data_IF_209627605697
#
_entry.id   IF_209627605697
#
_cell.length_a   1.000
_cell.length_b   1.000
_cell.length_c   1.000
_cell.angle_alpha   90.00
_cell.angle_beta   90.00
_cell.angle_gamma   90.00
#
_symmetry.space_group_name_H-M   'P 1'
#
loop_
_entity.id
_entity.type
_entity.pdbx_description
1 polymer ?
#
# COMPACT_ATOMS: atom_id res chain seq x y z
N UNK A 1 -6.72 -7.53 22.00
CA UNK A 1 -6.95 -7.62 20.73
C UNK A 1 -7.20 -6.26 19.67
N UNK A 2 -6.30 -5.64 19.02
CA UNK A 2 -6.11 -4.38 18.67
C UNK A 2 -7.43 -4.82 16.84
N UNK A 3 -8.15 -4.62 16.81
CA UNK A 3 -8.25 -4.50 15.36
C UNK A 3 -8.25 -2.92 14.33
N UNK A 4 -7.66 -2.31 14.98
CA UNK A 4 -6.93 -1.15 14.40
C UNK A 4 -6.20 -1.31 13.46
N UNK A 5 -5.24 -2.08 14.13
CA UNK A 5 -3.51 -1.93 13.95
C UNK A 5 -3.68 -2.95 12.57
N UNK A 6 -4.74 -3.50 12.22
CA UNK A 6 -4.54 -4.24 10.71
C UNK A 6 -5.11 -3.94 9.61
N UNK A 7 -6.29 -2.55 10.68
CA UNK A 7 -6.89 -1.91 9.48
C UNK A 7 -6.19 -0.46 8.44
N UNK A 8 -5.07 0.41 9.81
CA UNK A 8 -4.88 1.34 9.56
C UNK A 8 -3.17 0.65 8.45
N UNK A 9 -3.05 -0.38 9.01
CA UNK A 9 -1.68 -1.41 7.72
C UNK A 9 -1.91 -1.25 6.48
N UNK A 10 -3.03 -1.13 6.17
CA UNK A 10 -3.63 -0.85 4.40
C UNK A 10 -3.19 0.05 3.98
N UNK A 11 -3.18 1.31 5.23
CA UNK A 11 -2.95 2.66 4.47
C UNK A 11 -1.49 2.81 3.72
N UNK A 12 -0.51 1.90 4.60
CA UNK A 12 0.65 1.81 3.51
C UNK A 12 0.82 0.85 2.18
N UNK A 13 -0.09 -0.60 2.76
CA UNK A 13 -0.12 -1.42 1.24
C UNK A 13 -0.61 -0.83 0.33
N UNK A 14 -1.93 -0.10 0.17
CA UNK A 14 -2.41 0.78 -0.99
C UNK A 14 -1.26 1.33 -1.68
N UNK A 15 -0.04 2.03 -0.97
CA UNK A 15 0.71 3.27 -1.35
C UNK A 15 1.78 2.22 -2.18
N UNK A 16 2.00 1.04 -1.42
CA UNK A 16 2.74 -0.42 -2.65
C UNK A 16 2.01 -0.84 -3.34
N UNK A 17 0.59 -1.36 -3.62
CA UNK A 17 -0.12 -1.03 -4.88
C UNK A 17 0.38 0.56 -5.95
N UNK A 18 -0.08 0.88 -5.76
CA UNK A 18 0.40 2.18 -6.39
C UNK A 18 1.59 2.72 -6.92
N UNK A 19 2.83 2.50 -5.58
CA UNK A 19 3.95 2.33 -6.64
C UNK A 19 4.07 1.45 -7.20
N UNK A 20 3.54 -0.02 -7.74
CA UNK A 20 3.79 -1.11 -8.33
C UNK A 20 3.32 -0.40 -9.89
N UNK A 21 2.51 0.08 -9.72
CA UNK A 21 1.67 0.63 -10.86
C UNK A 21 1.67 1.48 -11.71
N UNK A 22 2.76 2.72 -10.97
CA UNK A 22 3.56 3.85 -11.33
C UNK A 22 4.81 3.43 -12.27
N UNK A 23 5.41 2.35 -11.49
CA UNK A 23 6.61 1.31 -11.99
C UNK A 23 6.77 0.92 -12.93
N UNK A 24 5.83 0.07 -13.92
CA UNK A 24 5.19 -0.55 -14.53
C UNK A 24 4.75 0.36 -15.78
N UNK A 25 4.42 1.47 -15.21
CA UNK A 25 3.61 2.58 -16.23
C UNK A 25 4.69 3.41 -16.49
N UNK A 26 5.51 4.26 -15.96
CA UNK A 26 6.54 5.28 -15.75
C UNK A 26 7.46 5.28 -16.56
N UNK A 27 7.80 6.06 -17.96
CA UNK A 27 9.17 6.36 -18.29
C UNK A 27 10.33 6.67 -17.48
N UNK A 28 9.66 7.54 -16.81
CA UNK A 28 11.35 8.09 -15.78
C UNK A 28 12.10 7.74 -15.01
N UNK A 29 13.45 7.12 -15.68
CA UNK A 29 14.26 6.20 -14.93
C UNK A 29 14.53 7.10 -13.68
N UNK A 30 14.59 8.05 -12.91
CA UNK A 30 14.69 8.51 -11.46
C UNK A 30 13.57 7.85 -10.95
N UNK A 31 12.36 8.25 -11.36
CA UNK A 31 11.25 7.79 -10.72
C UNK A 31 11.27 6.22 -10.22
N UNK A 32 11.27 5.41 -11.87
CA UNK A 32 11.90 4.03 -11.51
C UNK A 32 12.89 3.42 -10.33
N UNK A 33 13.51 4.38 -9.93
CA UNK A 33 15.06 4.09 -8.92
C UNK A 33 14.58 4.25 -7.60
N UNK A 34 13.34 5.50 -7.66
CA UNK A 34 13.06 5.48 -6.26
C UNK A 34 12.00 5.30 -5.66
N UNK A 35 10.80 4.06 -6.63
CA UNK A 35 10.28 2.96 -6.73
C UNK A 35 11.09 1.67 -6.07
N UNK A 36 11.93 1.95 -6.84
CA UNK A 36 12.81 0.43 -7.00
C UNK A 36 13.42 0.13 -5.60
N UNK A 37 13.69 1.30 -5.15
CA UNK A 37 14.40 1.38 -3.51
C UNK A 37 13.29 1.44 -2.37
N UNK A 38 12.40 2.40 -2.57
CA UNK A 38 11.12 2.16 -1.59
C UNK A 38 10.02 0.84 -1.69
N UNK A 39 10.11 0.20 -2.30
CA UNK A 39 9.36 -1.14 -2.88
C UNK A 39 9.37 -2.08 -1.33
N UNK A 40 10.50 -2.39 -0.91
CA UNK A 40 11.31 -3.24 -0.70
C UNK A 40 10.74 -2.96 1.20
N UNK A 41 10.98 -1.75 1.51
CA UNK A 41 10.79 -1.17 2.85
C UNK A 41 8.87 -1.34 2.62
N UNK A 42 8.55 -0.67 2.51
CA UNK A 42 6.66 -0.55 1.32
C UNK A 42 6.10 -1.54 2.47
N UNK A 43 6.51 -2.77 1.78
CA UNK A 43 5.90 -4.04 2.05
C UNK A 43 6.20 -4.66 3.38
N UNK A 44 7.57 -4.49 3.49
CA UNK A 44 7.71 -4.13 5.47
C UNK A 44 6.83 -3.41 6.23
N UNK A 45 6.04 -2.27 5.68
CA UNK A 45 5.64 -1.88 6.29
C UNK A 45 5.81 -0.44 6.61
N UNK A 46 7.06 -0.14 6.25
CA UNK A 46 7.84 1.37 6.16
C UNK A 46 6.84 2.50 4.74
N UNK A 47 5.94 3.01 4.90
CA UNK A 47 5.43 3.44 3.33
C UNK A 47 6.05 4.54 3.04
N UNK A 48 6.56 5.20 4.48
CA UNK A 48 7.03 7.17 4.17
C UNK A 48 8.25 6.64 2.74
N UNK A 49 9.13 6.36 2.63
CA UNK A 49 9.75 6.46 1.14
C UNK A 49 8.69 6.24 -0.07
N UNK A 50 7.84 5.68 0.02
CA UNK A 50 6.99 5.43 -0.92
C UNK A 50 5.66 6.57 -1.20
N UNK A 51 5.12 7.07 0.21
CA UNK A 51 4.33 8.43 0.26
C UNK A 51 5.05 9.44 -0.22
N UNK A 52 6.13 9.85 0.31
CA UNK A 52 6.59 11.10 0.29
C UNK A 52 7.51 10.90 -0.96
N UNK A 53 8.38 9.81 -1.62
CA UNK A 53 8.82 9.75 -2.93
C UNK A 53 8.39 9.79 -3.82
N UNK A 54 7.10 8.69 -4.13
CA UNK A 54 6.80 8.26 -4.99
C UNK A 54 5.37 9.46 -5.33
N UNK A 55 4.05 8.83 -4.59
CA UNK A 55 2.62 8.99 -4.40
C UNK A 55 2.28 10.67 -4.29
N UNK A 56 2.67 11.03 -2.85
CA UNK A 56 2.27 12.63 -2.63
C UNK A 56 2.86 13.60 -3.77
N UNK A 57 4.07 13.52 -4.01
CA UNK A 57 4.72 14.54 -5.01
C UNK A 57 3.44 14.78 -6.38
N UNK A 58 3.32 13.09 -6.66
CA UNK A 58 2.59 13.47 -8.23
C UNK A 58 0.92 13.53 -7.76
N UNK A 59 0.50 13.74 -6.29
CA UNK A 59 -1.07 14.11 -6.17
C UNK A 59 -1.52 13.11 -6.48
N UNK A 60 -2.61 13.03 -7.23
CA UNK A 60 -3.48 11.51 -7.66
C UNK A 60 -2.79 10.11 -7.20
N UNK A 61 -1.82 10.04 -7.43
CA UNK A 61 -1.81 8.86 -7.09
C UNK A 61 -1.87 8.36 -5.91
N UNK A 62 -1.25 9.32 -4.69
CA UNK A 62 -1.75 9.34 -3.32
C UNK A 62 -3.13 8.85 -3.23
N UNK A 63 -4.09 9.39 -3.71
CA UNK A 63 -5.44 9.96 -3.26
C UNK A 63 -6.35 8.22 -4.21
N UNK A 64 -5.71 8.00 -5.04
CA UNK A 64 -6.02 6.78 -5.49
C UNK A 64 -5.17 5.15 -5.31
N UNK A 65 -4.43 5.72 -4.24
CA UNK A 65 -3.57 4.43 -3.07
C UNK A 65 -4.32 4.40 -1.85
N UNK A 66 -5.03 5.66 -1.42
CA UNK A 66 -6.24 5.59 -0.34
C UNK A 66 -7.40 4.59 -0.52
N UNK A 67 -7.79 4.88 -1.84
CA UNK A 67 -9.06 4.33 -2.63
C UNK A 67 -8.61 3.18 -1.73
N UNK A 68 -7.36 2.23 -2.72
CA UNK A 68 -6.87 1.21 -2.49
C UNK A 68 -6.50 0.53 -1.25
N UNK A 69 -6.26 1.17 -0.63
CA UNK A 69 -6.19 0.96 0.75
C UNK A 69 -7.86 1.01 1.92
N UNK A 70 -8.73 1.92 1.49
CA UNK A 70 -9.75 1.52 2.05
C UNK A 70 -10.68 0.64 1.43
N UNK A 71 -10.32 -0.03 0.00
CA UNK A 71 -10.98 -1.77 0.31
C UNK A 71 -10.65 -2.99 0.93
N UNK A 72 -9.11 -2.41 0.86
CA UNK A 72 -8.54 -3.39 2.19
C UNK A 72 -8.41 -3.55 3.50
N UNK A 73 -9.20 -1.88 3.99
CA UNK A 73 -9.66 -1.64 5.31
C UNK A 73 -10.63 -2.22 5.52
N UNK A 74 -11.29 -1.86 4.62
CA UNK A 74 -12.74 -2.24 4.63
C UNK A 74 -12.98 -3.49 4.83
N UNK A 75 -11.92 -4.44 4.40
CA UNK A 75 -11.81 -6.24 4.33
C UNK A 75 -11.25 -6.64 5.76
N UNK A 76 -10.61 -6.31 6.04
CA UNK A 76 -9.99 -6.31 7.59
C UNK A 76 -11.18 -5.88 8.77
N UNK A 77 -11.74 -4.98 8.31
CA UNK A 77 -13.18 -3.99 9.63
C UNK A 77 -14.29 -5.18 9.44
N UNK A 78 -14.45 -6.04 8.39
CA UNK A 78 -15.67 -6.56 7.71
C UNK A 78 -15.19 -8.25 8.44
N UNK A 79 -13.89 -8.37 8.12
CA UNK A 79 -13.93 -10.21 8.93
C UNK A 79 -13.38 -9.74 10.35
N UNK A 80 -13.00 -8.87 11.44
CA UNK A 80 -12.95 -8.40 12.66
C UNK A 80 -11.25 -8.77 12.49
N UNK A 81 -10.69 -9.00 11.79
CA UNK A 81 -9.15 -8.97 11.84
C UNK A 81 -8.72 -8.29 12.99
N UNK A 82 -8.26 -9.06 14.37
CA UNK A 82 -7.30 -8.21 15.16
C UNK A 82 -5.84 -8.65 15.39
N UNK A 83 -4.90 -8.02 16.12
CA UNK A 83 -3.60 -8.16 16.85
C UNK A 83 -3.47 -9.05 17.78
N UNK A 84 -3.02 -9.45 18.58
CA UNK A 84 -2.56 -10.07 20.03
C UNK A 84 -1.14 -9.12 20.23
N UNK A 85 -0.69 -7.80 19.68
CA UNK A 85 0.00 -7.37 20.29
C UNK A 85 0.08 -6.16 19.11
N UNK A 86 0.65 -5.11 19.76
CA UNK A 86 1.24 -3.71 18.73
C UNK A 86 2.75 -4.22 17.92
N UNK A 87 3.07 -3.66 16.89
CA UNK A 87 4.14 -4.04 15.88
C UNK A 87 4.18 -3.23 15.13
N UNK A 88 5.32 -3.81 14.17
CA UNK A 88 5.03 -3.41 12.71
C UNK A 88 4.27 -3.89 11.76
N UNK A 89 3.74 -2.81 10.82
CA UNK A 89 2.69 -2.98 9.64
C UNK A 89 3.08 -3.49 8.60
N UNK A 90 2.57 -3.90 7.56
CA UNK A 90 2.92 -4.03 6.51
C UNK A 90 3.11 -6.15 6.69
N UNK A 91 3.77 -6.90 5.30
CA UNK A 91 3.50 -8.00 5.62
C UNK A 91 4.19 -9.16 7.23
N UNK A 92 5.09 -8.41 7.88
CA UNK A 92 5.55 -8.70 9.26
C UNK A 92 4.25 -8.62 10.31
N UNK A 93 3.14 -7.85 9.68
CA UNK A 93 1.74 -8.07 10.64
C UNK A 93 1.33 -9.48 11.11
N UNK A 94 1.75 -9.80 9.67
CA UNK A 94 0.92 -11.33 9.52
C UNK A 94 1.76 -12.35 10.75
N UNK A 95 2.39 -12.08 11.61
CA UNK A 95 2.99 -12.75 12.53
C UNK A 95 2.51 -12.26 13.68
N UNK A 96 1.90 -11.05 13.53
CA UNK A 96 1.08 -10.73 14.99
C UNK A 96 -0.66 -10.94 15.42
N UNK A 97 -0.74 -11.01 13.96
CA UNK A 97 -2.20 -11.21 13.59
C UNK A 97 -2.49 -12.84 14.59
N UNK A 98 -3.77 -12.95 14.33
CA UNK A 98 -4.34 -14.23 15.63
C UNK A 98 -3.82 -15.30 14.39
N UNK A 99 -3.48 -16.55 15.10
CA UNK A 99 -3.09 -17.41 14.02
C UNK A 99 -4.05 -18.62 12.69
N UNK A 100 -5.44 -17.80 13.14
CA UNK A 100 -6.37 -18.18 12.47
C UNK A 100 -7.01 -17.53 11.75
N UNK A 101 -6.59 -16.54 11.58
CA UNK A 101 -6.74 -14.95 10.76
C UNK A 101 -5.59 -14.23 9.96
N UNK A 102 -4.75 -15.12 10.17
CA UNK A 102 -3.53 -14.64 9.03
C UNK A 102 -3.52 -14.76 7.93
N UNK A 103 -4.17 -16.39 7.17
CA UNK A 103 -4.33 -15.64 5.93
C UNK A 103 -5.39 -14.71 5.31
N UNK A 104 -6.78 -14.43 6.22
CA UNK A 104 -7.60 -13.30 6.22
C UNK A 104 -6.69 -12.27 6.12
N UNK A 105 -6.09 -11.71 6.66
CA UNK A 105 -4.78 -10.85 6.91
C UNK A 105 -4.13 -11.11 5.49
N UNK A 106 -3.34 -11.04 5.15
CA UNK A 106 -2.62 -11.41 3.56
C UNK A 106 -3.92 -11.37 2.45
N UNK A 107 -5.14 -12.20 2.35
CA UNK A 107 -5.83 -11.58 1.48
C UNK A 107 -6.31 -9.90 1.24
N UNK A 108 -6.40 -9.40 2.60
CA UNK A 108 -7.11 -7.79 2.90
C UNK A 108 -5.18 -7.12 2.40
N UNK A 109 -4.47 -7.26 3.05
CA UNK A 109 -3.23 -6.61 2.25
C UNK A 109 -3.13 -6.73 0.96
N UNK A 110 -3.48 -7.81 0.37
CA UNK A 110 -3.31 -8.18 -1.38
C UNK A 110 -4.25 -7.43 -2.02
N UNK A 111 -5.99 -7.73 -1.06
CA UNK A 111 -6.35 -6.29 -2.23
C UNK A 111 -6.09 -5.15 -2.05
N UNK A 112 -5.78 -4.36 -0.80
CA UNK A 112 -5.18 -3.36 -0.68
C UNK A 112 -4.01 -2.66 -2.17
N UNK A 113 -3.06 -4.09 -1.88
CA UNK A 113 -2.05 -3.79 -3.36
C UNK A 113 -2.98 -3.88 -4.76
N UNK A 114 -3.58 -4.77 -4.77
CA UNK A 114 -4.27 -4.99 -6.13
C UNK A 114 -5.18 -3.70 -6.57
N UNK A 115 -6.61 -3.08 -5.69
CA UNK A 115 -7.13 -2.02 -5.80
C UNK A 115 -6.22 -0.94 -5.94
N UNK A 116 -5.13 -0.63 -5.05
CA UNK A 116 -4.20 0.27 -4.93
C UNK A 116 -3.17 0.21 -6.19
N UNK A 117 -3.11 -0.80 -6.79
CA UNK A 117 -2.76 -0.70 -8.55
C UNK A 117 -3.50 -0.73 -9.44
N UNK A 118 -4.79 -1.14 -9.11
CA UNK A 118 -5.70 -0.75 -10.38
C UNK A 118 -6.24 0.60 -10.27
N UNK A 119 -6.69 1.18 -9.32
CA UNK A 119 -6.78 2.52 -9.15
C UNK A 119 -5.46 3.38 -9.37
N UNK A 120 -4.87 3.51 -9.34
CA UNK A 120 -3.45 4.31 -9.55
C UNK A 120 -3.31 3.63 -11.26
N UNK A 121 -3.01 2.53 -11.35
CA UNK A 121 -3.15 2.76 -13.34
C UNK A 121 -4.03 2.96 -13.97
N UNK A 122 -5.24 3.06 -13.96
CA UNK A 122 -6.23 3.43 -14.48
C UNK A 122 -6.64 4.98 -14.72
N UNK A 123 -6.58 5.25 -12.88
CA UNK A 123 -7.00 7.07 -12.82
C UNK A 123 -5.78 8.25 -12.11
N UNK A 124 -4.95 7.12 -11.70
CA UNK A 124 -4.18 7.82 -10.70
C UNK A 124 -2.79 8.39 -11.09
N UNK A 125 -2.40 7.55 -12.19
CA UNK A 125 -1.25 8.23 -13.18
C UNK A 125 -0.85 8.19 -14.60
N UNK A 126 -0.45 9.08 -14.91
CA UNK A 126 -0.18 9.77 -16.11
C UNK A 126 1.34 10.22 -16.40
N UNK A 127 1.86 9.61 -17.62
CA UNK A 127 3.36 10.27 -17.61
C UNK A 127 3.50 11.74 -17.57
N UNK A 128 2.74 12.91 -17.91
CA UNK A 128 2.52 14.13 -17.79
C UNK A 128 3.19 14.52 -16.52
N UNK A 129 3.04 13.62 -15.13
CA UNK A 129 2.80 13.83 -14.00
C UNK A 129 4.60 13.91 -13.36
N UNK A 130 5.32 12.93 -14.26
CA UNK A 130 6.04 12.81 -13.84
C UNK A 130 7.68 13.30 -14.96
N UNK A 131 7.00 14.52 -15.69
CA UNK A 131 7.83 15.69 -16.26
C UNK A 131 8.43 16.16 -15.58
N UNK A 132 8.08 16.86 -14.00
CA UNK A 132 8.66 17.79 -13.00
C UNK A 132 8.97 17.09 -12.12
N UNK A 133 9.87 15.69 -12.18
CA UNK A 133 10.48 14.89 -10.99
C UNK A 133 11.68 14.50 -11.84
#
# INVERSE_FOLDING_TARGET
>A
DDPLLPILAMGGAGQVGAAFAIYFKTKNERLKKVIKGGLPVGMLGIGEPLIFGVTLPLGRPFITACLGAAVGGAFQAFFKIATIAIGVSGIPLAFLVHTNQILLYLVGLLLAYVFGFIFTWTFGFKEEMAKGI
#
